data_IF_195001080469
#
_entry.id   IF_195001080469
#
_cell.length_a   1.000
_cell.length_b   1.000
_cell.length_c   1.000
_cell.angle_alpha   90.00
_cell.angle_beta   90.00
_cell.angle_gamma   90.00
#
_symmetry.space_group_name_H-M   'P 1'
#
loop_
_entity.id
_entity.type
_entity.pdbx_description
1 polymer ?
#
# COMPACT_ATOMS: atom_id res chain seq x y z
N UNK A 1 -37.52 1.44 -3.13
CA UNK A 1 -37.30 0.45 -2.80
C UNK A 1 -39.03 0.52 -1.88
N UNK A 2 -39.15 1.42 -1.35
CA UNK A 2 -40.05 1.74 -0.53
C UNK A 2 -41.74 2.02 -1.22
N UNK A 3 -41.72 2.18 -2.55
CA UNK A 3 -42.98 2.43 -3.68
C UNK A 3 -42.19 1.79 -4.97
N UNK A 4 -43.55 2.23 -5.47
CA UNK A 4 -43.30 1.67 -7.34
C UNK A 4 -42.84 2.44 -8.61
N UNK A 5 -41.41 3.33 -7.69
CA UNK A 5 -40.33 3.94 -8.59
C UNK A 5 -39.91 3.19 -9.46
N UNK A 6 -39.67 3.50 -11.08
CA UNK A 6 -38.31 2.54 -12.04
C UNK A 6 -37.19 2.74 -11.26
N UNK A 7 -36.58 1.26 -11.71
CA UNK A 7 -35.39 0.36 -11.39
C UNK A 7 -34.70 1.68 -11.54
N UNK A 8 -33.41 2.47 -10.15
CA UNK A 8 -32.71 3.37 -11.58
C UNK A 8 -31.85 2.75 -12.49
N UNK A 9 -31.26 3.30 -13.64
CA UNK A 9 -30.28 3.37 -14.84
C UNK A 9 -28.69 2.73 -14.02
N UNK A 10 -28.44 1.90 -14.77
CA UNK A 10 -27.46 1.29 -13.95
C UNK A 10 -25.59 2.25 -14.64
N UNK A 11 -25.12 3.00 -14.08
CA UNK A 11 -24.15 3.37 -14.23
C UNK A 11 -23.22 2.95 -13.55
N UNK A 12 -21.44 3.38 -14.40
CA UNK A 12 -20.33 3.06 -13.94
C UNK A 12 -19.46 3.94 -13.42
N UNK A 13 -18.77 3.90 -12.49
CA UNK A 13 -17.44 4.63 -12.27
C UNK A 13 -16.09 3.99 -12.88
N UNK A 14 -15.47 4.75 -13.38
CA UNK A 14 -14.35 4.57 -14.34
C UNK A 14 -13.23 5.82 -13.72
N UNK A 15 -12.17 5.21 -13.33
CA UNK A 15 -11.11 5.71 -12.64
C UNK A 15 -9.85 6.05 -13.87
N UNK A 16 -9.49 7.01 -14.47
CA UNK A 16 -8.26 7.10 -15.27
C UNK A 16 -7.20 7.68 -14.73
N UNK A 17 -6.23 6.99 -14.63
CA UNK A 17 -5.22 7.81 -14.15
C UNK A 17 -4.21 8.34 -15.51
N UNK A 18 -4.30 9.66 -15.60
CA UNK A 18 -3.96 10.42 -17.01
C UNK A 18 -2.41 10.43 -16.61
N UNK A 19 -1.30 10.03 -17.05
CA UNK A 19 -0.25 9.83 -17.06
C UNK A 19 0.33 10.65 -18.30
N UNK A 20 -0.13 10.95 -19.36
CA UNK A 20 0.13 11.59 -20.66
C UNK A 20 0.28 13.41 -20.82
N UNK A 21 0.79 13.54 -19.96
CA UNK A 21 0.94 15.01 -19.37
C UNK A 21 2.20 15.24 -18.49
N UNK A 22 2.67 16.60 -18.56
CA UNK A 22 3.84 17.36 -17.25
C UNK A 22 3.13 17.48 -16.28
N UNK A 23 1.90 17.36 -15.96
CA UNK A 23 1.27 17.31 -14.60
C UNK A 23 0.30 16.22 -14.90
N UNK A 24 0.47 14.56 -14.18
CA UNK A 24 -0.30 13.65 -14.04
C UNK A 24 -1.57 13.57 -13.29
N UNK A 25 -2.50 13.33 -13.79
CA UNK A 25 -3.88 13.28 -12.33
C UNK A 25 -4.55 11.98 -12.80
N UNK A 26 -4.91 11.50 -11.51
CA UNK A 26 -6.16 10.64 -11.77
C UNK A 26 -7.67 11.50 -11.66
N UNK A 27 -8.64 11.07 -12.33
CA UNK A 27 -10.01 11.58 -12.73
C UNK A 27 -11.31 10.40 -12.74
N UNK A 28 -12.37 10.56 -11.45
CA UNK A 28 -13.50 9.71 -11.98
C UNK A 28 -14.44 10.28 -13.06
N UNK A 29 -15.18 8.99 -14.38
CA UNK A 29 -15.93 9.22 -14.82
C UNK A 29 -17.22 8.58 -14.49
N UNK A 30 -18.37 9.11 -14.63
CA UNK A 30 -19.46 8.65 -15.23
C UNK A 30 -19.77 7.91 -16.31
N UNK A 31 -19.67 6.49 -16.28
CA UNK A 31 -20.08 6.08 -17.82
C UNK A 31 -21.50 5.11 -17.59
N UNK A 32 -22.23 5.38 -18.80
CA UNK A 32 -23.50 4.64 -18.87
C UNK A 32 -24.74 5.85 -19.86
N UNK A 33 -26.26 5.07 -19.25
CA UNK A 33 -26.58 3.96 -18.86
C UNK A 33 -26.19 2.80 -19.69
N UNK A 34 -26.18 1.81 -18.57
CA UNK A 34 -25.63 0.35 -18.54
C UNK A 34 -26.91 -0.95 -18.99
N UNK A 35 -26.84 -1.87 -19.85
CA UNK A 35 -25.98 -2.01 -20.64
C UNK A 35 -25.75 -1.14 -21.79
N UNK A 36 -24.62 -0.97 -21.97
CA UNK A 36 -23.87 -0.05 -23.18
C UNK A 36 -24.65 0.01 -24.47
N UNK A 37 -24.92 0.96 -24.99
CA UNK A 37 -25.84 1.14 -26.15
C UNK A 37 -25.38 2.96 -27.31
N UNK A 38 -25.85 3.06 -28.36
CA UNK A 38 -25.79 4.26 -28.69
C UNK A 38 -26.69 5.67 -27.56
N UNK A 39 -26.86 5.59 -26.46
CA UNK A 39 -27.49 6.43 -25.77
C UNK A 39 -26.20 6.59 -24.95
N UNK A 40 -25.65 5.86 -24.57
CA UNK A 40 -24.04 5.46 -23.63
C UNK A 40 -23.35 6.43 -23.60
N UNK A 41 -23.12 7.86 -22.72
CA UNK A 41 -22.17 9.12 -22.52
C UNK A 41 -21.24 8.18 -21.33
N UNK A 42 -20.29 9.32 -21.40
CA UNK A 42 -19.63 9.72 -20.51
C UNK A 42 -19.09 10.94 -19.95
N UNK A 43 -18.63 11.43 -18.71
CA UNK A 43 -18.56 13.07 -18.19
C UNK A 43 -18.08 12.58 -16.98
N UNK A 44 -17.07 13.81 -16.47
CA UNK A 44 -16.51 13.42 -14.89
C UNK A 44 -17.29 13.58 -13.85
N UNK A 45 -17.04 12.60 -13.04
CA UNK A 45 -17.74 12.53 -11.66
C UNK A 45 -17.18 13.74 -10.75
N UNK A 46 -17.85 14.43 -10.37
CA UNK A 46 -17.93 15.51 -9.90
C UNK A 46 -18.72 15.86 -8.47
N UNK A 47 -19.35 14.91 -8.25
CA UNK A 47 -20.33 15.29 -6.83
C UNK A 47 -19.87 14.28 -5.98
N UNK A 48 -18.74 13.59 -5.89
CA UNK A 48 -17.87 12.68 -4.63
C UNK A 48 -17.03 13.73 -4.34
N UNK A 49 -16.81 14.74 -4.90
CA UNK A 49 -15.18 15.59 -4.00
C UNK A 49 -16.11 16.91 -3.72
N UNK A 50 -15.40 17.68 -2.61
CA UNK A 50 -15.20 19.11 -2.65
C UNK A 50 -13.98 19.77 -3.22
N UNK A 51 -13.48 19.08 -3.85
CA UNK A 51 -12.45 19.47 -4.93
C UNK A 51 -12.81 20.57 -5.55
N UNK A 52 -12.40 22.05 -6.54
CA UNK A 52 -13.06 23.15 -7.10
C UNK A 52 -13.04 21.79 -8.99
N UNK A 53 -11.84 20.87 -9.05
CA UNK A 53 -11.81 20.38 -10.20
C UNK A 53 -11.60 18.85 -9.94
N UNK A 54 -12.58 17.84 -10.21
CA UNK A 54 -12.29 16.49 -9.96
C UNK A 54 -11.86 16.03 -10.88
N UNK A 55 -10.39 16.13 -10.66
CA UNK A 55 -8.92 15.77 -10.99
C UNK A 55 -7.93 15.91 -9.51
N UNK A 56 -7.06 15.10 -9.75
CA UNK A 56 -6.65 14.66 -8.25
C UNK A 56 -5.27 14.64 -8.77
N UNK A 57 -3.83 15.32 -8.47
CA UNK A 57 -3.18 15.15 -8.76
C UNK A 57 -2.14 13.81 -8.58
N UNK A 58 -1.31 13.40 -9.59
CA UNK A 58 -0.43 12.44 -8.79
C UNK A 58 1.05 12.75 -8.83
N UNK A 59 1.51 12.82 -7.71
CA UNK A 59 3.48 13.09 -7.84
C UNK A 59 4.24 12.26 -8.10
N UNK A 60 3.61 10.80 -8.23
CA UNK A 60 4.82 9.74 -7.94
C UNK A 60 4.31 9.14 -9.00
N UNK A 61 3.74 9.71 -10.02
CA UNK A 61 3.39 8.78 -11.20
C UNK A 61 5.03 8.34 -12.18
N UNK A 62 5.73 8.48 -12.13
CA UNK A 62 6.96 7.64 -12.62
C UNK A 62 6.93 7.22 -11.29
N UNK A 63 8.15 5.77 -11.77
CA UNK A 63 8.50 4.87 -10.51
C UNK A 63 10.19 5.43 -10.57
N UNK A 64 10.31 5.74 -9.24
CA UNK A 64 11.89 5.84 -8.77
C UNK A 64 12.81 4.73 -8.23
N UNK A 65 12.20 3.84 -7.97
CA UNK A 65 12.94 2.72 -8.26
C UNK A 65 14.39 2.42 -8.40
N UNK A 66 14.71 2.80 -9.55
CA UNK A 66 15.98 2.87 -10.60
C UNK A 66 16.78 3.82 -10.01
N UNK A 67 16.15 4.83 -9.80
CA UNK A 67 16.58 5.98 -9.39
C UNK A 67 17.26 5.97 -7.59
N UNK A 68 16.61 5.45 -6.90
CA UNK A 68 16.83 5.17 -5.57
C UNK A 68 18.21 4.02 -5.87
N UNK A 69 18.04 3.34 -6.66
CA UNK A 69 19.50 2.33 -6.52
C UNK A 69 20.35 2.62 -6.86
N UNK A 70 20.30 3.46 -8.12
CA UNK A 70 21.64 4.77 -8.26
C UNK A 70 22.06 5.22 -7.84
N UNK A 71 21.69 5.69 -6.63
CA UNK A 71 22.06 6.53 -5.50
C UNK A 71 22.39 5.54 -4.42
N UNK A 72 22.26 4.52 -4.18
CA UNK A 72 22.45 3.48 -3.24
C UNK A 72 23.55 2.66 -4.17
N UNK A 73 23.73 2.33 -5.16
CA UNK A 73 25.12 1.77 -5.92
C UNK A 73 26.05 2.63 -6.09
N UNK A 74 26.15 3.96 -5.92
CA UNK A 74 27.25 5.21 -5.52
C UNK A 74 27.61 5.06 -4.53
N UNK A 75 27.08 4.39 -3.54
CA UNK A 75 27.44 4.12 -2.16
C UNK A 75 27.88 2.54 -1.96
N UNK A 76 27.71 1.42 -2.83
CA UNK A 76 27.62 0.40 -2.33
C UNK A 76 28.80 -0.34 -1.25
N UNK A 77 29.54 0.23 -1.27
CA UNK A 77 31.31 0.01 -0.34
C UNK A 77 30.43 0.08 0.62
N UNK A 78 30.40 1.40 0.96
CA UNK A 78 29.56 1.80 2.43
C UNK A 78 28.56 1.01 2.98
N UNK A 79 27.53 0.79 1.90
CA UNK A 79 26.15 0.10 1.93
C UNK A 79 26.84 -1.13 2.64
N UNK A 80 27.15 -1.58 1.79
CA UNK A 80 28.31 -3.48 1.88
C UNK A 80 28.61 -3.62 3.02
N UNK A 81 29.38 -2.53 3.73
CA UNK A 81 30.18 -2.38 5.34
C UNK A 81 29.26 -2.25 6.17
N UNK A 82 28.18 -1.38 6.19
CA UNK A 82 27.24 -0.86 7.21
C UNK A 82 26.45 -1.41 7.47
N UNK A 83 25.96 -1.86 6.33
CA UNK A 83 24.51 -3.09 6.38
C UNK A 83 24.81 -5.09 6.44
N UNK A 84 26.04 -4.86 6.36
CA UNK A 84 26.98 -6.09 6.49
C UNK A 84 26.19 -7.00 5.44
N UNK A 85 26.66 -6.59 3.93
CA UNK A 85 25.69 -7.27 2.72
C UNK A 85 27.00 -6.88 1.64
N UNK A 86 27.00 -8.16 0.89
CA UNK A 86 27.66 -8.00 -0.63
C UNK A 86 27.12 -7.80 -1.61
N UNK A 87 27.09 -6.19 -1.46
CA UNK A 87 26.76 -5.36 -2.66
C UNK A 87 27.35 -5.15 -3.75
N UNK A 88 27.40 -6.27 -5.19
CA UNK A 88 28.24 -5.75 -6.45
C UNK A 88 27.38 -4.96 -7.73
N UNK A 89 25.75 -5.12 -7.73
CA UNK A 89 25.10 -5.41 -8.69
C UNK A 89 24.09 -4.73 -8.23
N UNK A 90 23.33 -4.07 -9.33
CA UNK A 90 22.01 -3.17 -8.97
C UNK A 90 21.14 -4.84 -8.73
N UNK A 91 21.25 -5.87 -9.37
CA UNK A 91 20.37 -6.84 -8.89
C UNK A 91 20.61 -7.73 -7.42
N UNK A 92 21.82 -7.34 -7.35
CA UNK A 92 22.07 -7.78 -5.51
C UNK A 92 21.72 -7.03 -5.10
N UNK A 93 21.70 -5.90 -5.03
CA UNK A 93 20.97 -4.77 -4.21
C UNK A 93 19.64 -5.37 -4.31
N UNK A 94 18.59 -5.27 -5.04
CA UNK A 94 17.63 -5.68 -5.27
C UNK A 94 16.81 -6.77 -4.58
N UNK A 95 17.73 -7.78 -4.98
CA UNK A 95 17.30 -9.08 -4.12
C UNK A 95 17.75 -9.17 -2.59
N UNK A 96 18.33 -8.19 -2.07
CA UNK A 96 19.21 -8.30 -0.54
C UNK A 96 17.95 -7.11 0.31
N UNK A 97 17.56 -5.54 -0.88
CA UNK A 97 16.96 -4.74 0.14
C UNK A 97 15.14 -4.60 -0.96
N UNK A 98 14.71 -4.51 0.17
CA UNK A 98 13.67 -3.03 -0.63
C UNK A 98 14.19 -1.80 -0.06
N UNK A 99 14.14 -0.56 -1.00
CA UNK A 99 14.79 0.86 -0.84
C UNK A 99 12.73 1.40 -0.56
N UNK A 100 12.58 1.31 0.26
CA UNK A 100 11.16 2.39 0.44
C UNK A 100 10.57 2.97 1.27
N UNK A 101 9.69 3.91 1.87
CA UNK A 101 9.11 4.23 2.50
C UNK A 101 8.26 5.37 2.77
N UNK A 102 8.08 6.84 2.67
CA UNK A 102 6.86 7.55 3.21
C UNK A 102 5.76 7.20 2.38
N UNK A 103 4.51 7.38 2.93
CA UNK A 103 3.03 7.52 2.10
C UNK A 103 2.11 8.63 3.58
N UNK A 104 2.18 9.76 2.77
CA UNK A 104 1.85 10.68 1.82
C UNK A 104 3.79 11.24 1.55
N UNK A 105 4.01 11.14 0.10
CA UNK A 105 5.25 12.02 -0.35
C UNK A 105 5.02 13.41 0.59
N UNK A 106 6.05 14.10 1.40
CA UNK A 106 6.36 15.09 1.95
C UNK A 106 6.49 16.15 0.79
N UNK A 107 5.10 17.31 0.66
CA UNK A 107 4.85 18.78 0.15
C UNK A 107 5.64 19.82 0.84
N UNK A 108 6.96 20.72 0.19
CA UNK A 108 7.39 21.85 1.04
C UNK A 108 7.94 22.39 -0.54
N UNK A 109 7.87 24.17 -0.01
CA UNK A 109 8.00 25.05 -0.79
C UNK A 109 9.68 25.37 -0.86
N UNK A 110 10.11 25.25 -2.14
CA UNK A 110 11.31 25.66 -2.11
C UNK A 110 11.41 26.87 -2.21
N UNK A 111 13.25 27.83 -2.53
CA UNK A 111 13.52 29.21 -1.69
C UNK A 111 12.42 30.42 -2.66
N UNK A 112 12.13 29.62 -3.90
CA UNK A 112 11.39 30.68 -4.50
C UNK A 112 10.05 30.60 -4.70
N UNK A 113 9.32 29.55 -3.49
CA UNK A 113 7.54 29.28 -3.70
C UNK A 113 7.46 28.19 -4.25
N UNK A 114 7.97 27.32 -5.15
CA UNK A 114 7.86 26.47 -5.78
C UNK A 114 7.62 25.20 -5.10
N UNK A 115 6.29 24.65 -5.14
CA UNK A 115 6.35 23.05 -4.50
C UNK A 115 7.19 22.20 -4.47
N UNK A 116 7.78 21.26 -3.88
CA UNK A 116 8.92 20.55 -4.15
C UNK A 116 8.21 18.67 -3.61
N UNK A 117 8.15 18.06 -4.20
CA UNK A 117 8.08 16.59 -3.93
C UNK A 117 8.86 16.16 -3.59
N UNK A 118 9.19 15.28 -2.25
CA UNK A 118 10.17 14.91 -1.22
C UNK A 118 9.72 13.64 -0.85
N UNK A 119 10.96 12.47 -1.54
CA UNK A 119 10.65 11.29 -0.69
C UNK A 119 11.52 10.89 -0.06
N UNK A 120 11.33 10.30 1.26
CA UNK A 120 12.18 9.63 2.50
C UNK A 120 12.16 8.41 2.16
N UNK A 121 12.98 7.18 1.81
CA UNK A 121 12.91 5.96 1.73
C UNK A 121 14.11 5.58 3.16
N UNK A 122 13.92 4.45 3.06
CA UNK A 122 14.43 3.52 4.10
C UNK A 122 14.71 1.97 3.34
N UNK A 123 16.02 1.78 4.21
CA UNK A 123 16.50 0.29 3.67
C UNK A 123 16.10 -0.39 4.64
N UNK A 124 15.39 -1.91 3.68
CA UNK A 124 14.66 -2.96 4.56
C UNK A 124 14.87 -4.71 4.06
N UNK A 125 15.89 -5.02 4.41
CA UNK A 125 15.69 -6.07 4.26
C UNK A 125 15.34 -6.95 4.23
N UNK A 126 15.15 -7.83 2.83
CA UNK A 126 13.96 -9.10 2.65
C UNK A 126 14.62 -10.13 3.70
N UNK A 127 13.58 -11.02 4.11
CA UNK A 127 13.80 -12.53 4.98
C UNK A 127 14.52 -13.13 4.01
N UNK A 128 15.48 -14.05 4.96
CA UNK A 128 16.38 -14.92 4.39
C UNK A 128 15.29 -16.29 3.22
N UNK A 129 15.30 -16.63 2.38
CA UNK A 129 14.37 -18.33 2.14
C UNK A 129 14.96 -19.23 2.80
N UNK A 130 13.85 -19.94 3.57
CA UNK A 130 14.10 -21.16 3.89
C UNK A 130 13.47 -22.56 3.36
N UNK A 131 15.06 -22.95 2.46
CA UNK A 131 14.78 -24.46 1.84
C UNK A 131 14.13 -25.48 2.60
N UNK A 132 13.27 -25.86 1.96
CA UNK A 132 12.12 -27.18 2.23
C UNK A 132 12.62 -28.20 1.18
N UNK A 133 12.61 -29.88 1.56
CA UNK A 133 13.00 -30.94 1.06
C UNK A 133 12.83 -30.76 -0.65
N UNK A 134 10.91 -29.97 -1.08
CA UNK A 134 11.03 -30.25 -2.13
C UNK A 134 10.24 -28.91 -2.45
N UNK A 135 10.32 -27.70 -1.71
CA UNK A 135 9.91 -26.53 -2.10
C UNK A 135 10.56 -25.23 -1.08
N UNK A 136 10.34 -24.02 -1.22
CA UNK A 136 10.69 -22.54 -0.76
C UNK A 136 9.64 -22.20 0.05
N UNK A 137 10.30 -21.61 1.42
CA UNK A 137 9.27 -20.69 2.09
C UNK A 137 9.94 -19.54 2.50
N UNK A 138 9.36 -18.41 1.83
CA UNK A 138 9.35 -17.12 2.35
C UNK A 138 8.18 -16.43 2.97
N UNK A 139 9.11 -15.63 4.24
CA UNK A 139 8.03 -15.10 5.09
C UNK A 139 7.82 -13.70 4.67
N UNK A 140 6.32 -13.28 4.45
CA UNK A 140 6.24 -11.87 4.82
C UNK A 140 6.42 -11.03 5.71
N UNK A 141 7.95 -11.22 6.28
CA UNK A 141 8.69 -10.27 7.58
C UNK A 141 9.16 -9.27 7.12
N UNK A 142 9.44 -8.45 6.41
CA UNK A 142 10.18 -7.68 5.49
C UNK A 142 9.75 -6.17 6.20
N UNK A 143 8.95 -5.79 6.91
CA UNK A 143 8.53 -4.86 7.25
C UNK A 143 8.99 -4.83 9.09
N UNK A 144 9.42 -5.83 9.18
CA UNK A 144 10.20 -6.05 10.57
C UNK A 144 11.61 -6.12 10.49
N UNK A 145 12.50 -5.96 9.25
CA UNK A 145 13.57 -5.73 9.13
C UNK A 145 14.23 -4.54 8.46
N UNK A 146 14.15 -3.04 9.23
CA UNK A 146 14.50 -1.94 8.71
C UNK A 146 16.10 -1.90 8.98
N UNK A 147 16.65 -1.37 8.49
CA UNK A 147 17.92 -1.12 8.42
C UNK A 147 19.03 0.25 8.31
N UNK A 148 18.11 1.25 9.45
CA UNK A 148 18.65 2.37 9.37
C UNK A 148 18.99 3.35 9.03
N UNK A 149 19.00 3.53 7.49
CA UNK A 149 19.39 4.04 6.56
C UNK A 149 18.53 4.40 5.70
N UNK A 150 18.61 5.67 5.23
CA UNK A 150 17.63 6.61 4.80
C UNK A 150 18.08 7.17 3.94
N UNK A 151 17.38 7.69 2.99
CA UNK A 151 18.08 8.22 1.67
C UNK A 151 16.37 9.25 1.85
N UNK A 152 16.96 10.97 1.65
CA UNK A 152 16.06 11.69 1.36
C UNK A 152 16.46 12.15 -0.21
N UNK A 153 15.29 12.81 -1.29
CA UNK A 153 15.39 12.63 -2.63
C UNK A 153 14.04 13.94 -3.10
N UNK A 154 14.62 14.75 -3.51
CA UNK A 154 13.66 15.47 -4.40
C UNK A 154 13.37 14.69 -5.58
N UNK A 155 12.11 14.43 -5.89
CA UNK A 155 11.23 13.82 -7.01
C UNK A 155 10.15 14.68 -7.52
N UNK A 156 10.73 15.99 -7.73
CA UNK A 156 9.80 16.89 -8.43
C UNK A 156 9.63 16.85 -9.88
N UNK A 157 8.17 16.82 -10.52
CA UNK A 157 7.81 16.85 -11.59
C UNK A 157 8.59 15.35 -11.97
N UNK A 158 8.83 15.31 -13.83
CA UNK A 158 9.12 13.88 -14.19
C UNK A 158 9.95 13.68 -14.81
N UNK A 159 11.15 14.74 -15.28
CA UNK A 159 12.10 14.37 -15.73
C UNK A 159 13.16 13.83 -14.76
N UNK A 160 13.57 12.66 -14.92
CA UNK A 160 14.33 12.12 -13.97
C UNK A 160 15.48 12.35 -13.52
N UNK A 161 16.53 13.19 -14.84
CA UNK A 161 17.67 13.36 -15.06
C UNK A 161 17.75 15.38 -13.50
N UNK A 162 16.42 15.67 -13.32
CA UNK A 162 16.39 16.36 -12.63
C UNK A 162 16.23 16.18 -11.03
N UNK A 163 16.02 14.65 -10.85
CA UNK A 163 15.78 14.29 -9.45
C UNK A 163 16.50 14.59 -9.02
N UNK A 164 17.02 14.50 -7.62
CA UNK A 164 18.17 14.86 -6.67
C UNK A 164 17.99 13.55 -5.38
N UNK A 165 19.46 13.81 -5.06
CA UNK A 165 19.69 13.41 -3.42
C UNK A 165 19.90 14.64 -3.04
N UNK A 166 18.70 14.96 -1.65
CA UNK A 166 18.90 16.07 -0.59
C UNK A 166 19.97 15.30 0.38
N UNK A 167 19.93 14.30 0.71
CA UNK A 167 21.06 13.84 2.26
C UNK A 167 19.84 12.61 2.18
N UNK A 168 21.24 11.95 3.04
CA UNK A 168 21.24 10.64 3.66
C UNK A 168 20.96 10.72 5.30
N UNK A 169 20.40 10.05 5.82
CA UNK A 169 20.41 10.01 7.44
C UNK A 169 20.65 8.79 7.96
N UNK A 170 21.84 8.39 8.81
CA UNK A 170 21.77 7.00 9.23
C UNK A 170 22.28 7.67 10.47
N UNK A 171 22.07 6.46 11.70
CA UNK A 171 22.83 6.77 13.08
C UNK A 171 22.64 8.22 13.94
N UNK A 172 21.48 9.22 13.04
CA UNK A 172 20.82 10.30 13.67
C UNK A 172 21.97 11.36 13.10
N UNK A 173 23.06 11.00 12.56
CA UNK A 173 23.52 12.05 11.51
C UNK A 173 23.01 12.21 10.01
N UNK A 174 23.32 13.30 9.82
CA UNK A 174 22.25 13.59 8.25
C UNK A 174 23.51 14.70 7.37
N UNK A 175 23.36 13.46 6.45
CA UNK A 175 24.94 14.03 5.42
C UNK A 175 23.99 14.24 4.25
N UNK A 176 24.27 15.72 3.57
CA UNK A 176 24.16 16.35 2.26
C UNK A 176 24.37 15.73 1.06
N UNK A 177 25.30 14.83 1.22
CA UNK A 177 26.14 13.93 0.00
C UNK A 177 26.50 13.18 0.11
N UNK A 178 26.83 12.08 -0.85
CA UNK A 178 27.41 10.73 -0.62
C UNK A 178 28.95 10.97 -0.53
N UNK A 179 29.54 12.25 -0.65
CA UNK A 179 30.90 12.49 -0.48
C UNK A 179 30.99 12.46 1.00
N UNK A 180 29.94 13.92 1.93
CA UNK A 180 29.69 13.82 3.07
C UNK A 180 29.40 12.53 3.87
N UNK A 181 29.25 11.86 3.34
CA UNK A 181 28.74 10.28 3.76
C UNK A 181 29.89 9.32 4.12
N UNK A 182 30.47 9.14 2.32
CA UNK A 182 31.51 8.69 2.63
C UNK A 182 32.99 9.39 3.53
N UNK A 183 32.83 10.70 3.28
CA UNK A 183 34.07 11.09 4.46
C UNK A 183 34.09 10.96 5.88
N UNK A 184 32.63 10.76 6.01
CA UNK A 184 32.14 10.45 7.45
C UNK A 184 33.18 8.97 8.00
N UNK A 185 32.14 8.07 6.87
CA UNK A 185 32.48 6.56 7.28
C UNK A 185 34.07 6.33 7.07
N UNK A 186 34.90 6.95 6.28
CA UNK A 186 36.37 6.52 6.57
C UNK A 186 36.69 7.46 7.51
N UNK A 187 36.16 8.07 8.88
CA UNK A 187 36.79 8.36 9.83
C UNK A 187 36.85 7.35 10.92
N UNK A 188 38.23 6.93 11.72
CA UNK A 188 37.90 5.71 12.74
C UNK A 188 37.15 6.43 13.86
N UNK A 189 36.16 7.15 13.79
CA UNK A 189 35.35 7.26 15.09
C UNK A 189 33.85 6.71 14.16
N UNK A 190 33.90 6.66 13.16
CA UNK A 190 32.62 6.15 12.72
C UNK A 190 31.86 5.28 13.03
N UNK A 191 30.42 5.26 13.86
CA UNK A 191 29.71 4.12 14.61
C UNK A 191 29.06 3.58 13.53
N UNK A 192 29.03 2.11 13.12
CA UNK A 192 28.26 1.08 12.61
C UNK A 192 27.20 0.41 13.65
N UNK A 193 25.92 0.55 13.00
CA UNK A 193 25.19 0.12 13.82
C UNK A 193 24.52 -1.74 13.21
N UNK A 194 24.03 -2.28 14.71
CA UNK A 194 23.55 -3.83 14.19
C UNK A 194 22.41 -3.80 13.08
N UNK A 195 22.66 -4.28 11.71
CA UNK A 195 21.35 -4.32 11.09
C UNK A 195 20.49 -5.57 11.46
N UNK A 196 19.36 -5.58 11.03
CA UNK A 196 18.05 -6.41 11.57
C UNK A 196 18.25 -7.60 10.69
N UNK A 197 18.13 -8.65 11.06
CA UNK A 197 18.43 -10.06 10.02
C UNK A 197 17.55 -10.91 10.39
N UNK A 198 17.38 -11.47 9.66
CA UNK A 198 15.73 -12.54 9.76
C UNK A 198 16.20 -13.62 10.47
N UNK A 199 14.84 -14.28 11.13
CA UNK A 199 15.31 -15.40 11.97
C UNK A 199 13.77 -16.34 12.08
N UNK A 200 13.69 -16.74 13.11
CA UNK A 200 12.52 -17.73 13.06
C UNK A 200 11.46 -16.82 13.76
N UNK A 201 11.72 -15.53 14.75
CA UNK A 201 10.60 -14.78 15.20
C UNK A 201 10.38 -13.95 14.30
N UNK A 202 10.45 -13.88 13.14
CA UNK A 202 9.56 -12.97 11.67
C UNK A 202 8.53 -13.66 11.19
N UNK A 203 8.80 -15.38 11.22
CA UNK A 203 7.55 -16.16 11.36
C UNK A 203 6.25 -16.62 11.95
N UNK A 204 5.24 -16.84 11.35
CA UNK A 204 4.32 -17.05 11.74
C UNK A 204 3.99 -18.91 12.64
N UNK A 205 5.03 -19.83 12.45
CA UNK A 205 5.17 -20.86 12.10
C UNK A 205 4.95 -21.31 14.00
N UNK A 206 4.27 -22.48 14.36
CA UNK A 206 4.25 -22.90 15.96
C UNK A 206 5.63 -22.93 16.18
N UNK A 207 6.11 -21.98 17.77
CA UNK A 207 7.80 -22.45 17.84
C UNK A 207 7.19 -22.73 19.78
N UNK A 208 8.20 -23.02 19.78
CA UNK A 208 8.40 -23.80 21.75
C UNK A 208 7.34 -25.07 21.59
N UNK A 209 7.48 -25.40 23.28
CA UNK A 209 6.79 -26.79 23.14
C UNK A 209 5.66 -26.72 22.84
N UNK A 210 4.97 -27.32 22.19
CA UNK A 210 3.38 -28.27 22.25
C UNK A 210 3.27 -27.93 23.58
N UNK A 211 1.92 -27.18 24.05
CA UNK A 211 1.25 -27.77 25.74
C UNK A 211 0.62 -28.67 26.05
N UNK A 212 0.05 -29.33 26.93
CA UNK A 212 -0.67 -30.65 27.11
C UNK A 212 -1.61 -30.34 26.28
N UNK A 213 -2.71 -31.58 25.90
CA UNK A 213 -3.36 -31.58 24.80
C UNK A 213 -3.71 -30.77 23.39
N UNK A 214 -2.67 -30.03 23.09
CA UNK A 214 -2.72 -29.20 21.74
C UNK A 214 -3.06 -30.23 20.99
N UNK A 215 -2.17 -30.83 20.55
CA UNK A 215 -2.61 -32.31 19.31
C UNK A 215 -4.16 -32.41 18.76
N UNK A 216 -5.16 -32.88 20.57
CA UNK A 216 -6.26 -33.27 20.30
C UNK A 216 -6.80 -31.82 19.52
N UNK A 217 -8.04 -32.54 18.50
CA UNK A 217 -9.23 -31.80 17.69
C UNK A 217 -9.92 -30.07 18.96
N UNK A 218 -9.56 -29.24 18.19
CA UNK A 218 -10.29 -28.36 19.43
C UNK A 218 -11.77 -28.36 19.16
N UNK A 219 -12.46 -27.68 20.39
CA UNK A 219 -13.71 -27.27 19.90
C UNK A 219 -14.09 -26.86 18.18
N UNK A 220 -15.33 -27.58 17.49
CA UNK A 220 -15.79 -27.17 16.27
C UNK A 220 -17.54 -26.43 16.02
N UNK A 221 -17.08 -25.14 15.75
CA UNK A 221 -18.67 -25.17 15.39
C UNK A 221 -19.61 -26.09 14.26
N UNK A 222 -20.59 -26.58 15.00
CA UNK A 222 -20.97 -27.70 13.97
C UNK A 222 -22.94 -26.90 13.94
N UNK A 223 -23.22 -27.53 12.54
CA UNK A 223 -24.91 -27.08 12.36
C UNK A 223 -25.43 -28.14 12.10
N UNK A 224 -26.00 -28.97 13.51
CA UNK A 224 -27.19 -30.22 13.11
C UNK A 224 -28.16 -29.89 13.11
N UNK A 225 -28.94 -28.43 12.72
CA UNK A 225 -30.46 -28.38 12.20
C UNK A 225 -29.74 -27.61 10.70
N UNK A 226 -28.93 -27.53 10.38
CA UNK A 226 -28.47 -26.70 9.08
C UNK A 226 -28.49 -25.56 9.03
N UNK A 227 -27.98 -24.81 7.84
CA UNK A 227 -28.41 -23.36 7.77
C UNK A 227 -29.16 -22.74 8.49
N UNK A 228 -29.40 -21.95 9.35
CA UNK A 228 -30.27 -20.50 9.79
C UNK A 228 -30.53 -19.66 9.07
N UNK A 229 -30.06 -19.05 8.07
CA UNK A 229 -29.86 -18.31 7.09
C UNK A 229 -30.20 -18.39 5.44
N UNK A 230 -30.89 -17.50 5.13
CA UNK A 230 -30.94 -17.84 3.09
C UNK A 230 -30.06 -16.76 2.73
N UNK A 231 -29.53 -17.04 1.40
CA UNK A 231 -28.62 -16.08 0.90
C UNK A 231 -29.33 -16.48 -0.55
N UNK A 232 -29.75 -15.39 -1.19
CA UNK A 232 -29.97 -14.68 -2.72
C UNK A 232 -28.89 -14.48 -3.02
N UNK A 233 -27.91 -15.56 -3.84
CA UNK A 233 -26.45 -15.11 -4.51
C UNK A 233 -26.54 -14.56 -5.81
N UNK A 234 -27.29 -14.12 -6.11
CA UNK A 234 -27.41 -13.29 -7.73
C UNK A 234 -27.64 -12.14 -7.16
N UNK A 235 -28.46 -11.82 -6.37
CA UNK A 235 -28.82 -10.07 -5.64
C UNK A 235 -27.96 -9.97 -4.42
N UNK A 236 -27.36 -10.74 -4.19
CA UNK A 236 -26.73 -10.78 -2.69
C UNK A 236 -26.91 -10.43 -1.86
N UNK A 237 -28.40 -11.11 -1.19
CA UNK A 237 -29.18 -10.78 -0.42
C UNK A 237 -29.34 -11.80 0.77
N UNK A 238 -29.12 -11.52 2.09
CA UNK A 238 -29.43 -12.33 3.31
C UNK A 238 -30.52 -11.89 4.19
N UNK A 239 -31.21 -13.17 4.57
CA UNK A 239 -32.03 -12.86 5.07
C UNK A 239 -31.97 -13.91 6.40
N UNK A 240 -31.97 -13.98 7.68
CA UNK A 240 -31.74 -14.23 9.20
C UNK A 240 -32.52 -13.80 10.23
N UNK A 241 -33.45 -14.60 10.47
CA UNK A 241 -34.60 -14.59 11.56
C UNK A 241 -35.14 -13.18 10.58
N UNK A 242 -35.75 -11.89 11.97
CA UNK A 242 -36.22 -10.89 11.18
C UNK A 242 -35.64 -10.05 10.41
N UNK A 243 -33.84 -10.22 10.18
CA UNK A 243 -33.61 -9.48 9.70
C UNK A 243 -33.35 -9.18 7.96
N UNK A 244 -33.00 -8.62 7.35
CA UNK A 244 -32.86 -8.58 5.95
C UNK A 244 -31.82 -7.79 5.36
N UNK A 245 -30.69 -8.09 4.28
CA UNK A 245 -30.12 -6.76 4.06
C UNK A 245 -29.37 -7.30 2.93
N UNK A 246 -29.11 -5.93 1.81
CA UNK A 246 -28.06 -6.49 0.68
C UNK A 246 -26.58 -6.30 1.18
N UNK A 247 -25.85 -6.58 0.34
CA UNK A 247 -24.02 -7.10 0.36
C UNK A 247 -23.54 -6.11 -0.76
N UNK A 248 -22.67 -5.08 -0.62
CA UNK A 248 -22.33 -4.38 -1.98
C UNK A 248 -20.91 -4.87 -1.46
N UNK A 249 -19.88 -4.67 -2.44
CA UNK A 249 -18.80 -4.30 -2.33
C UNK A 249 -18.23 -3.46 -3.25
N UNK A 250 -16.86 -2.75 -2.70
CA UNK A 250 -16.41 -1.78 -3.77
C UNK A 250 -14.31 -1.95 -3.53
N UNK A 251 -14.07 -1.49 -4.32
CA UNK A 251 -12.19 -1.60 -4.31
C UNK A 251 -11.58 -0.87 -3.35
N UNK A 252 -12.35 0.73 -2.72
CA UNK A 252 -11.75 1.19 -1.75
C UNK A 252 -12.07 0.66 -0.48
N UNK A 253 -13.41 0.29 -0.13
CA UNK A 253 -13.92 0.16 1.33
C UNK A 253 -14.48 -1.05 1.30
N UNK A 254 -14.06 -2.08 0.71
CA UNK A 254 -14.43 -3.50 0.50
C UNK A 254 -15.80 -3.80 0.99
N UNK A 255 -16.22 -4.68 1.61
CA UNK A 255 -17.79 -4.40 1.91
C UNK A 255 -18.87 -3.48 2.83
N UNK A 256 -20.05 -3.67 2.04
CA UNK A 256 -20.84 -2.72 2.71
C UNK A 256 -22.19 -3.40 2.82
N UNK A 257 -23.07 -2.88 3.30
CA UNK A 257 -24.43 -3.45 4.02
C UNK A 257 -25.32 -2.51 3.48
N UNK A 258 -26.42 -2.69 2.53
CA UNK A 258 -27.61 -1.54 2.35
C UNK A 258 -28.90 -2.21 2.95
N UNK A 259 -30.28 -1.35 2.64
CA UNK A 259 -31.37 -1.53 3.09
C UNK A 259 -31.52 -2.65 3.76
N UNK A 260 -30.85 -2.43 5.38
CA UNK A 260 -31.04 -2.92 6.20
C UNK A 260 -32.39 -2.77 7.38
N UNK A 261 -32.78 -3.51 7.31
CA UNK A 261 -34.23 -4.01 7.75
C UNK A 261 -34.29 -4.93 9.25
N UNK A 262 -35.06 -5.02 10.19
CA UNK A 262 -35.38 -5.63 11.23
C UNK A 262 -36.96 -5.80 11.08
N UNK A 263 -37.71 -6.51 11.19
CA UNK A 263 -39.21 -6.95 11.35
C UNK A 263 -39.82 -6.68 9.90
N UNK A 264 -38.93 -6.07 8.81
CA UNK A 264 -39.88 -5.46 7.76
C UNK A 264 -39.49 -4.16 7.84
N UNK A 265 -39.17 -3.45 8.78
CA UNK A 265 -38.95 -2.06 8.96
C UNK A 265 -37.28 -1.71 8.96
N UNK A 266 -37.10 -0.45 7.82
CA UNK A 266 -35.47 -0.39 7.36
C UNK A 266 -35.58 0.51 8.79
N UNK A 267 -33.69 0.14 9.17
CA UNK A 267 -32.99 0.57 10.88
C UNK A 267 -32.00 1.36 10.38
N UNK A 268 -31.51 0.93 9.10
CA UNK A 268 -30.21 1.49 8.30
C UNK A 268 -30.44 1.20 6.92
N UNK A 269 -29.79 2.71 6.26
CA UNK A 269 -30.38 2.79 4.82
C UNK A 269 -28.45 2.14 4.13
N UNK A 270 -27.37 2.56 4.52
CA UNK A 270 -26.26 2.13 4.52
C UNK A 270 -25.14 1.81 5.67
N UNK A 271 -25.02 0.95 6.08
CA UNK A 271 -23.63 0.68 6.73
C UNK A 271 -22.78 0.05 5.62
N UNK A 272 -21.03 1.06 5.99
CA UNK A 272 -19.63 0.16 5.55
C UNK A 272 -18.60 1.16 6.63
N UNK A 273 -17.67 0.44 5.83
CA UNK A 273 -16.27 1.26 6.48
C UNK A 273 -15.90 2.26 5.39
N UNK A 274 -15.22 3.55 5.43
CA UNK A 274 -15.63 4.45 4.69
C UNK A 274 -13.56 4.50 4.76
N UNK A 275 -13.10 5.10 6.03
CA UNK A 275 -11.50 4.91 5.64
C UNK A 275 -11.05 4.24 6.52
N UNK A 276 -9.41 3.73 6.82
CA UNK A 276 -8.44 3.35 7.54
C UNK A 276 -6.95 3.80 7.47
N UNK A 277 -6.91 4.70 8.88
CA UNK A 277 -5.44 5.25 8.76
C UNK A 277 -4.35 4.92 9.62
N UNK A 278 -3.31 4.71 9.48
CA UNK A 278 -2.29 4.39 10.21
C UNK A 278 -1.24 5.68 10.55
N UNK A 279 -1.12 6.54 11.34
CA UNK A 279 -0.58 7.72 11.43
C UNK A 279 0.68 7.56 12.38
#
# INVERSE_FOLDING_TARGET
MDGNGIKPERWAIASLLCGATEEPYAQDLIVGPLPVSEDSIYYPYTYGTHAPVAKIRVHDMDDNSEFLSDIAMSMKDIISDILNATIETVDGLADTFGIWGIDPLWHQPDENGNDQVIYWAGFWRYPDTIQMENSTINFDGGTLLPQGLYIQTNITGRDKPKWGLIGILYGDEYYTSVDEFRAAWQNPDFKNFTPNYSGGWIGTDQAGNVMPFETEAPPMNVQPGGQRFKVDEENKYIEWMDFSFYLAFTRDTGMRLYDVKFRDERITYELGLQEAIAH
#
